data_IF_791830155478
#
_entry.id   IF_791830155478
#
_cell.length_a   1.000
_cell.length_b   1.000
_cell.length_c   1.000
_cell.angle_alpha   90.00
_cell.angle_beta   90.00
_cell.angle_gamma   90.00
#
_symmetry.space_group_name_H-M   'P 1'
#
loop_
_entity.id
_entity.type
_entity.pdbx_description
1 polymer ?
#
# COMPACT_ATOMS: atom_id res chain seq x y z
N UNK A 1 10.16 10.97 -1.55
CA UNK A 1 9.93 9.89 -1.88
C UNK A 1 9.11 9.11 -1.74
N UNK A 2 7.94 8.13 -2.07
CA UNK A 2 7.41 7.20 -1.96
C UNK A 2 7.76 5.94 -1.54
N UNK A 3 7.04 5.49 -0.52
CA UNK A 3 7.75 3.86 -0.59
C UNK A 3 7.48 3.31 -1.50
N UNK A 4 8.02 2.46 -2.57
CA UNK A 4 8.00 1.42 -3.10
C UNK A 4 8.07 0.27 -2.65
N UNK A 5 6.21 -0.28 -2.98
CA UNK A 5 6.24 -1.61 -2.04
C UNK A 5 5.91 -2.47 -3.62
N UNK A 6 7.47 -3.18 -2.87
CA UNK A 6 7.65 -3.86 -4.17
C UNK A 6 6.83 -5.36 -4.83
N UNK A 7 6.14 -5.46 -3.93
CA UNK A 7 4.89 -6.90 -4.02
C UNK A 7 3.80 -6.98 -3.08
N UNK A 8 3.41 -5.47 -2.14
CA UNK A 8 2.33 -5.80 -1.21
C UNK A 8 0.91 -4.98 -0.96
N UNK A 9 1.15 -4.07 -2.32
CA UNK A 9 0.38 -2.77 -2.48
C UNK A 9 0.18 -2.50 -3.75
N UNK A 10 -0.53 -2.60 -4.85
CA UNK A 10 -1.30 -2.03 -6.53
C UNK A 10 -0.93 -0.40 -5.51
N UNK A 11 -0.16 0.29 -5.01
CA UNK A 11 -0.63 2.03 -5.45
C UNK A 11 -0.29 2.42 -6.63
N UNK A 12 -1.56 2.50 -7.14
CA UNK A 12 -1.66 3.16 -8.70
C UNK A 12 -1.07 4.83 -8.30
N UNK A 13 -0.77 5.62 -7.33
CA UNK A 13 -0.22 6.84 -7.11
C UNK A 13 1.17 6.89 -6.82
N UNK A 14 2.46 6.53 -7.57
CA UNK A 14 3.37 6.48 -7.08
C UNK A 14 4.23 8.07 -7.50
N UNK A 15 4.72 8.88 -6.44
CA UNK A 15 4.97 10.04 -6.60
C UNK A 15 5.97 10.13 -7.51
N UNK A 16 6.39 10.07 -8.99
CA UNK A 16 7.16 10.08 -9.41
C UNK A 16 8.43 11.53 -8.92
N UNK A 17 9.64 11.13 -8.08
CA UNK A 17 10.28 12.24 -8.08
C UNK A 17 10.69 13.06 -8.90
N UNK A 18 10.32 14.79 -8.39
CA UNK A 18 10.99 15.61 -9.46
C UNK A 18 12.35 15.96 -8.71
N UNK A 19 13.25 16.21 -9.70
CA UNK A 19 14.87 16.81 -9.13
C UNK A 19 14.66 18.16 -9.14
N UNK A 20 13.25 18.78 -9.06
CA UNK A 20 13.30 20.55 -9.51
C UNK A 20 12.63 21.24 -8.17
N UNK A 21 13.68 21.26 -7.30
CA UNK A 21 12.97 22.18 -6.12
C UNK A 21 11.92 21.69 -4.88
N UNK A 22 11.86 20.03 -5.11
CA UNK A 22 10.82 19.63 -3.92
C UNK A 22 12.23 19.57 -2.38
N UNK A 23 11.18 19.58 -1.32
CA UNK A 23 12.00 19.61 0.23
C UNK A 23 11.04 17.95 0.55
N UNK A 24 11.16 17.03 0.43
CA UNK A 24 10.66 15.77 0.95
C UNK A 24 11.18 15.49 2.35
N UNK A 25 10.26 15.14 3.22
CA UNK A 25 10.94 14.76 4.37
C UNK A 25 10.01 13.07 4.75
N UNK A 26 10.44 11.93 4.86
CA UNK A 26 9.58 10.51 5.16
C UNK A 26 10.01 10.12 6.64
N UNK A 27 9.79 9.15 7.36
CA UNK A 27 9.84 9.24 8.50
C UNK A 27 9.14 7.52 8.21
N UNK A 28 9.90 6.31 8.83
CA UNK A 28 9.44 5.22 9.19
C UNK A 28 9.49 4.93 10.62
N UNK A 29 8.26 3.97 11.23
CA UNK A 29 8.38 3.79 13.12
C UNK A 29 7.90 2.02 12.52
N UNK A 30 8.59 1.08 13.33
CA UNK A 30 8.06 0.19 13.28
C UNK A 30 8.07 -0.17 15.22
N UNK A 31 7.40 -0.40 15.71
CA UNK A 31 7.04 -1.16 17.19
C UNK A 31 6.37 -2.76 17.43
N UNK A 32 7.10 -3.25 18.33
CA UNK A 32 6.67 -4.65 18.18
C UNK A 32 6.32 -4.83 19.44
N UNK A 33 5.10 -4.96 19.35
CA UNK A 33 3.90 -4.80 20.51
C UNK A 33 4.34 -6.24 21.15
N UNK A 34 4.32 -7.63 20.50
CA UNK A 34 4.20 -8.73 21.07
C UNK A 34 5.50 -9.14 20.40
N UNK A 35 6.27 -10.81 20.84
CA UNK A 35 6.71 -10.78 19.81
C UNK A 35 6.11 -11.80 18.44
N UNK A 36 4.74 -12.07 18.26
CA UNK A 36 3.86 -12.17 17.74
C UNK A 36 3.37 -11.06 17.11
N UNK A 37 3.17 -9.58 17.24
CA UNK A 37 2.77 -8.69 16.71
C UNK A 37 3.52 -7.05 16.50
N UNK A 38 3.54 -7.24 15.14
CA UNK A 38 4.41 -5.62 14.84
C UNK A 38 3.21 -4.70 14.38
N UNK A 39 3.40 -3.31 14.62
CA UNK A 39 3.36 -2.20 13.87
C UNK A 39 4.38 -1.43 13.39
N UNK A 40 3.71 -1.11 12.16
CA UNK A 40 4.66 -0.03 11.45
C UNK A 40 3.66 1.21 11.30
N UNK A 41 4.27 2.18 11.38
CA UNK A 41 3.68 3.52 10.90
C UNK A 41 4.32 4.45 9.94
N UNK A 42 4.07 4.64 8.97
CA UNK A 42 4.81 5.42 7.89
C UNK A 42 4.62 6.98 7.62
N UNK A 43 4.89 7.58 6.95
CA UNK A 43 4.57 9.15 6.69
C UNK A 43 5.40 9.79 6.01
N UNK A 44 5.20 10.11 4.80
CA UNK A 44 5.56 10.86 3.50
C UNK A 44 4.76 12.10 3.69
N UNK A 45 6.17 13.06 3.53
CA UNK A 45 5.62 14.88 3.26
C UNK A 45 6.24 15.27 2.04
N UNK A 46 5.62 15.59 0.76
CA UNK A 46 6.62 16.45 -0.45
C UNK A 46 5.99 17.52 -0.44
N UNK A 47 6.91 18.69 -0.41
CA UNK A 47 6.19 20.18 -0.37
C UNK A 47 7.21 21.36 -1.48
N UNK A 48 6.59 21.70 -2.47
CA UNK A 48 7.55 22.42 -3.10
C UNK A 48 8.25 23.60 -2.50
N UNK A 49 9.40 24.05 -2.93
CA UNK A 49 10.07 25.34 -2.63
C UNK A 49 8.99 26.56 -2.36
N UNK A 50 8.13 26.74 -3.02
CA UNK A 50 6.90 27.98 -2.63
C UNK A 50 5.75 27.47 -1.56
N UNK A 51 6.24 26.12 -0.82
CA UNK A 51 5.24 25.58 0.13
C UNK A 51 3.89 25.02 -0.65
N UNK A 52 3.50 24.59 -1.99
CA UNK A 52 2.37 23.95 -2.48
C UNK A 52 2.68 22.48 -2.04
N UNK A 53 1.45 21.88 -1.71
CA UNK A 53 1.57 20.44 -0.88
C UNK A 53 1.75 19.88 -2.31
N UNK A 54 2.47 18.71 -2.39
CA UNK A 54 2.81 17.78 -3.91
C UNK A 54 2.20 16.44 -3.31
N UNK A 55 2.44 16.34 -2.49
CA UNK A 55 2.18 14.25 -2.17
C UNK A 55 2.20 14.12 -0.17
N UNK A 56 1.48 13.91 -0.21
CA UNK A 56 1.40 13.25 1.15
C UNK A 56 0.66 11.99 1.87
N UNK A 57 1.49 10.89 2.42
CA UNK A 57 0.87 9.43 2.85
C UNK A 57 1.11 9.31 4.32
N UNK A 58 0.40 8.79 4.32
CA UNK A 58 0.11 8.02 5.94
C UNK A 58 0.23 6.77 5.78
N UNK A 59 0.65 5.47 6.08
CA UNK A 59 0.06 3.97 6.16
C UNK A 59 0.71 3.97 7.31
N UNK A 60 -0.40 2.80 7.81
CA UNK A 60 -0.11 2.11 9.11
C UNK A 60 -0.43 0.65 8.71
N UNK A 61 0.59 -0.18 9.71
CA UNK A 61 0.14 -1.45 8.74
C UNK A 61 0.77 -2.12 10.18
N UNK A 62 -0.54 -2.92 10.56
CA UNK A 62 -0.01 -4.27 11.32
C UNK A 62 -0.04 -5.60 11.05
N UNK A 63 0.99 -6.34 11.30
CA UNK A 63 1.85 -7.72 11.09
C UNK A 63 1.32 -8.49 12.51
N UNK A 64 0.51 -9.17 12.21
CA UNK A 64 0.32 -10.80 13.12
C UNK A 64 0.71 -11.98 12.66
N UNK A 65 2.04 -12.56 13.48
CA UNK A 65 2.40 -13.48 12.83
C UNK A 65 2.52 -14.62 13.93
N UNK A 66 1.79 -15.50 13.99
CA UNK A 66 1.04 -17.25 14.78
C UNK A 66 1.33 -18.20 14.89
N UNK A 67 2.40 -18.57 15.13
CA UNK A 67 3.28 -19.95 15.25
C UNK A 67 4.15 -20.12 13.90
N UNK A 68 4.57 -19.39 13.32
CA UNK A 68 4.66 -18.94 11.92
C UNK A 68 3.77 -19.85 11.08
N UNK A 69 2.60 -20.45 10.89
CA UNK A 69 1.58 -21.06 10.61
C UNK A 69 0.28 -20.09 9.66
N UNK A 70 -0.03 -18.66 10.24
CA UNK A 70 -0.45 -17.78 10.42
C UNK A 70 -0.38 -16.33 10.11
N UNK A 71 0.30 -15.60 9.45
CA UNK A 71 0.90 -14.41 9.08
C UNK A 71 -0.19 -13.55 8.62
N UNK A 72 -0.89 -12.43 9.30
CA UNK A 72 -2.15 -11.69 8.86
C UNK A 72 -1.28 -10.40 8.99
N UNK A 73 -1.27 -9.56 7.77
CA UNK A 73 -1.51 -8.18 7.62
C UNK A 73 -2.40 -7.39 7.21
N UNK A 74 -2.47 -6.32 7.79
CA UNK A 74 -3.62 -4.93 7.44
C UNK A 74 -3.37 -4.08 7.58
N UNK A 75 -3.95 -3.31 7.19
CA UNK A 75 -3.23 -2.04 7.02
C UNK A 75 -4.72 -1.14 6.54
N UNK A 76 -4.08 0.38 6.47
CA UNK A 76 -4.50 1.66 5.69
C UNK A 76 -4.21 2.25 5.16
N UNK A 77 -3.84 2.86 3.77
CA UNK A 77 -2.92 3.69 3.39
C UNK A 77 -3.56 4.32 2.73
N UNK A 78 -3.59 6.01 3.07
CA UNK A 78 -3.83 7.36 2.91
C UNK A 78 -3.45 8.13 2.14
N UNK A 79 -3.25 8.70 0.94
CA UNK A 79 -2.61 8.94 0.22
C UNK A 79 -3.61 10.49 -0.54
N UNK A 80 -2.42 11.37 -0.57
CA UNK A 80 -2.88 13.10 -1.42
C UNK A 80 -1.53 12.76 -2.07
N UNK A 81 -2.77 13.29 -3.32
CA UNK A 81 -1.55 13.57 -4.54
C UNK A 81 -2.26 14.79 -5.38
N UNK A 82 -1.14 15.80 -5.63
CA UNK A 82 -1.61 17.13 -6.29
C UNK A 82 -1.76 16.56 -7.68
N UNK A 83 -2.56 16.06 -8.74
CA UNK A 83 -2.49 15.81 -10.02
C UNK A 83 -2.44 17.14 -10.74
N UNK A 84 -2.24 18.49 -10.39
CA UNK A 84 -2.46 19.61 -11.29
C UNK A 84 -0.75 19.67 -11.45
N UNK A 85 -0.17 19.72 -10.34
CA UNK A 85 1.61 19.32 -10.58
C UNK A 85 1.53 18.52 -11.32
N UNK A 86 1.32 16.91 -11.10
CA UNK A 86 2.30 16.19 -11.22
C UNK A 86 1.72 15.19 -12.97
N UNK A 87 0.71 15.79 -13.32
CA UNK A 87 0.27 15.50 -14.12
C UNK A 87 -0.08 16.98 -15.75
N UNK A 88 0.88 17.70 -14.92
CA UNK A 88 0.39 19.10 -15.35
C UNK A 88 -1.36 19.73 -15.14
N UNK A 89 -2.04 18.95 -15.38
CA UNK A 89 -3.80 19.49 -15.70
C UNK A 89 -4.08 20.88 -14.67
N UNK A 90 -4.52 21.70 -15.41
CA UNK A 90 -4.71 22.95 -14.74
C UNK A 90 -6.07 22.99 -14.37
N UNK A 91 -6.00 23.15 -12.78
CA UNK A 91 -7.22 23.26 -11.99
C UNK A 91 -7.54 21.77 -11.81
N UNK A 92 -6.72 20.93 -11.46
CA UNK A 92 -7.34 19.31 -11.34
C UNK A 92 -7.38 19.60 -9.90
N UNK A 93 -8.60 18.76 -8.74
CA UNK A 93 -8.30 19.19 -7.70
C UNK A 93 -7.13 17.74 -6.84
N UNK A 94 -6.93 18.22 -5.89
CA UNK A 94 -6.14 17.41 -4.84
C UNK A 94 -6.80 16.03 -5.07
N UNK A 95 -6.42 15.05 -4.89
CA UNK A 95 -6.84 13.61 -4.82
C UNK A 95 -6.67 12.90 -3.53
N UNK A 96 -7.70 12.80 -3.02
CA UNK A 96 -7.34 11.82 -2.06
C UNK A 96 -7.53 10.10 -1.92
N UNK A 97 -7.28 9.29 -1.59
CA UNK A 97 -7.15 7.80 -1.47
C UNK A 97 -7.35 7.25 -0.42
N UNK A 98 -7.98 6.36 0.21
CA UNK A 98 -8.02 5.49 1.40
C UNK A 98 -8.13 4.54 0.48
N UNK A 99 -7.22 3.48 1.12
CA UNK A 99 -6.23 2.02 0.77
C UNK A 99 -6.12 1.30 1.66
N UNK A 100 -7.47 0.38 2.27
CA UNK A 100 -8.08 -0.60 3.56
C UNK A 100 -7.49 -1.63 2.22
N UNK A 101 -6.25 -2.67 3.27
CA UNK A 101 -5.91 -3.78 2.95
C UNK A 101 -5.71 -4.60 3.88
N UNK A 102 -6.05 -6.35 2.98
CA UNK A 102 -5.66 -7.05 4.18
C UNK A 102 -4.38 -8.19 3.18
N UNK A 103 -3.43 -9.21 3.91
CA UNK A 103 -3.17 -9.87 3.49
C UNK A 103 -2.92 -11.08 4.55
N UNK A 104 -3.90 -12.43 4.29
CA UNK A 104 -3.83 -13.52 5.32
C UNK A 104 -3.17 -14.70 4.47
N UNK A 105 -1.88 -14.75 5.10
CA UNK A 105 -1.66 -16.44 4.60
C UNK A 105 -1.69 -17.29 5.93
N UNK A 106 -1.86 -18.52 5.37
CA UNK A 106 -2.18 -19.56 6.38
C UNK A 106 -0.96 -20.93 5.92
N UNK A 107 -0.13 -21.22 6.26
CA UNK A 107 0.35 -22.73 5.99
C UNK A 107 0.33 -23.75 6.89
N UNK A 108 -0.83 -24.92 6.27
CA UNK A 108 -0.81 -26.11 6.69
C UNK A 108 0.03 -26.83 7.00
N UNK A 109 1.12 -26.50 6.06
CA UNK A 109 2.50 -27.43 6.04
C UNK A 109 4.07 -26.72 5.67
N UNK A 110 5.04 -26.68 5.39
CA UNK A 110 5.93 -26.43 4.61
C UNK A 110 5.79 -26.57 3.42
N UNK A 111 5.01 -27.77 2.92
CA UNK A 111 4.25 -27.57 1.43
C UNK A 111 3.75 -27.02 1.10
N UNK A 112 2.56 -26.48 1.42
CA UNK A 112 1.12 -25.85 1.35
C UNK A 112 0.71 -25.07 1.88
N UNK A 113 0.75 -23.85 1.46
CA UNK A 113 0.13 -22.57 1.38
C UNK A 113 -1.13 -22.12 0.92
N UNK A 114 -1.75 -21.13 1.75
CA UNK A 114 -2.91 -20.64 1.19
C UNK A 114 -2.47 -18.79 1.76
N UNK A 115 -2.48 -17.88 0.22
CA UNK A 115 -2.31 -16.39 0.67
C UNK A 115 -3.88 -15.54 -0.16
N UNK A 116 -4.38 -15.20 0.68
CA UNK A 116 -5.61 -14.37 0.43
C UNK A 116 -5.37 -12.81 0.41
N UNK A 117 -4.79 -12.13 -0.51
CA UNK A 117 -4.71 -11.00 -0.66
C UNK A 117 -5.96 -9.93 -0.65
N UNK A 118 -6.36 -8.56 -0.46
CA UNK A 118 -7.62 -8.15 -0.85
C UNK A 118 -7.14 -6.44 -0.76
N UNK A 119 -7.21 -5.50 -1.37
CA UNK A 119 -7.04 -4.40 -1.80
C UNK A 119 -8.67 -3.66 -1.92
N UNK A 120 -8.74 -2.59 -1.40
CA UNK A 120 -9.76 -1.73 -1.88
C UNK A 120 -9.36 -0.16 -1.67
N UNK A 121 -9.91 0.55 -2.60
CA UNK A 121 -9.73 2.05 -2.47
C UNK A 121 -10.54 2.62 -3.17
N UNK A 122 -10.76 4.01 -2.08
CA UNK A 122 -12.01 4.62 -1.93
C UNK A 122 -11.16 5.95 -2.43
N UNK A 123 -11.67 6.69 -3.39
CA UNK A 123 -11.42 7.84 -4.25
C UNK A 123 -12.30 8.52 -4.76
N UNK A 124 -12.57 9.46 -4.20
CA UNK A 124 -13.58 10.85 -4.44
C UNK A 124 -13.48 11.56 -5.58
N UNK A 125 -11.96 11.75 -6.16
CA UNK A 125 -11.84 12.04 -7.62
C UNK A 125 -10.77 11.36 -8.29
N UNK A 126 -11.06 11.47 -9.48
CA UNK A 126 -10.74 10.98 -10.74
C UNK A 126 -11.20 9.42 -11.25
N UNK A 127 -10.50 8.40 -10.80
CA UNK A 127 -11.28 7.00 -11.79
C UNK A 127 -12.48 6.23 -10.63
N UNK A 128 -12.71 6.45 -9.80
CA UNK A 128 -13.46 5.94 -8.81
C UNK A 128 -13.00 5.25 -7.82
N UNK A 129 -13.76 4.03 -7.05
CA UNK A 129 -13.28 3.36 -6.71
C UNK A 129 -13.04 1.83 -6.97
N UNK A 130 -11.51 1.13 -6.58
CA UNK A 130 -11.32 0.29 -7.42
C UNK A 130 -11.19 -1.15 -6.25
N UNK A 131 -11.15 -2.64 -6.48
CA UNK A 131 -11.11 -3.19 -5.83
C UNK A 131 -10.10 -4.52 -6.03
N UNK A 132 -9.37 -4.80 -5.99
CA UNK A 132 -8.38 -6.10 -5.89
C UNK A 132 -8.40 -7.32 -4.79
N UNK A 133 -8.36 -9.02 -5.51
CA UNK A 133 -8.62 -9.90 -4.88
C UNK A 133 -7.94 -10.56 -5.58
N UNK A 134 -6.50 -11.31 -4.50
CA UNK A 134 -5.95 -12.10 -5.48
C UNK A 134 -6.08 -13.24 -4.44
N UNK A 135 -6.02 -14.60 -4.34
CA UNK A 135 -6.47 -15.78 -3.94
C UNK A 135 -4.97 -16.54 -4.59
N UNK A 136 -4.17 -17.29 -3.75
CA UNK A 136 -2.92 -18.26 -4.31
C UNK A 136 -3.08 -19.60 -3.54
N UNK A 137 -2.94 -20.65 -4.14
CA UNK A 137 -2.56 -21.56 -3.69
C UNK A 137 -1.09 -22.35 -4.06
N UNK A 138 -0.29 -22.65 -3.05
CA UNK A 138 0.68 -23.08 -3.10
C UNK A 138 0.95 -24.42 -2.43
N UNK A 139 1.51 -25.53 -3.74
CA UNK A 139 1.79 -26.56 -3.10
C UNK A 139 3.08 -26.68 -3.87
N UNK A 140 4.31 -27.10 -2.82
CA UNK A 140 5.95 -26.60 -3.01
C UNK A 140 5.99 -28.81 -3.78
N UNK A 141 7.34 -28.80 -4.36
CA UNK A 141 7.93 -28.05 -4.99
C UNK A 141 7.45 -27.48 -6.63
N UNK A 142 6.11 -27.90 -7.02
CA UNK A 142 6.10 -27.55 -8.19
C UNK A 142 4.64 -27.34 -8.73
N UNK A 143 4.23 -26.63 -8.19
CA UNK A 143 2.50 -25.91 -8.38
C UNK A 143 1.99 -24.69 -7.83
N UNK A 144 2.20 -23.51 -8.42
CA UNK A 144 1.33 -22.54 -7.63
C UNK A 144 -0.11 -22.15 -8.49
N UNK A 145 -0.84 -21.95 -7.74
CA UNK A 145 -2.46 -21.66 -8.73
C UNK A 145 -2.68 -19.89 -7.93
N UNK A 146 -2.66 -19.15 -9.19
CA UNK A 146 -3.06 -17.69 -8.46
C UNK A 146 -4.27 -17.26 -9.03
N UNK A 147 -5.12 -16.68 -8.76
CA UNK A 147 -6.25 -15.97 -9.20
C UNK A 147 -6.34 -14.84 -8.94
N UNK A 148 -6.88 -14.22 -9.50
CA UNK A 148 -6.87 -12.69 -9.32
C UNK A 148 -8.02 -12.11 -10.25
N UNK A 149 -8.51 -11.13 -9.06
CA UNK A 149 -9.56 -10.46 -9.59
C UNK A 149 -9.40 -9.14 -9.25
N UNK A 150 -9.27 -8.19 -10.54
CA UNK A 150 -9.67 -6.88 -10.06
C UNK A 150 -11.22 -5.84 -11.22
N UNK A 151 -11.65 -4.78 -10.08
CA UNK A 151 -12.33 -4.09 -10.71
C UNK A 151 -12.18 -2.77 -10.78
N UNK A 152 -12.40 -2.02 -11.59
CA UNK A 152 -12.49 -0.28 -11.58
C UNK A 152 -13.87 0.18 -11.66
#
# INVERSE_FOLDING_TARGET
MSRQNSYRLLSFYQPATQELGELAFQGEMRITLTSDWDLLLHHSNIDDLHQNKLYREYLVESTITKSDKYTLIFGTQLQQYNQEVYEGKPQAPLVKSLTPFVDFTHQWRETRALRIDAEYMMTDQDQGDWTNLLIEYSVAPRWIFQYLICTI
#
